data_IF_895567984368
#
_entry.id   IF_895567984368
#
_cell.length_a   1.000
_cell.length_b   1.000
_cell.length_c   1.000
_cell.angle_alpha   90.00
_cell.angle_beta   90.00
_cell.angle_gamma   90.00
#
_symmetry.space_group_name_H-M   'P 1'
#
loop_
_entity.id
_entity.type
_entity.pdbx_description
1 polymer ?
#
# COMPACT_ATOMS: atom_id res chain seq x y z
N UNK A 1 -19.93 2.43 8.32
CA UNK A 1 -20.68 0.86 9.11
C UNK A 1 -19.88 0.35 10.13
N UNK A 2 -20.16 0.02 10.84
CA UNK A 2 -20.00 -0.47 12.43
C UNK A 2 -19.93 -1.75 12.36
N UNK A 3 -18.34 -1.58 11.71
CA UNK A 3 -17.68 -3.22 11.58
C UNK A 3 -17.27 -3.97 12.93
N UNK A 4 -18.33 -3.96 13.70
CA UNK A 4 -17.92 -4.54 15.25
C UNK A 4 -17.25 -6.03 14.96
N UNK A 5 -15.94 -6.56 15.37
CA UNK A 5 -15.52 -7.90 14.67
C UNK A 5 -16.04 -8.97 15.84
N UNK A 6 -16.86 -8.04 16.78
CA UNK A 6 -17.36 -9.42 18.02
C UNK A 6 -18.47 -10.12 17.28
N UNK A 7 -19.15 -10.15 16.69
CA UNK A 7 -19.98 -11.72 16.06
C UNK A 7 -19.17 -12.25 14.61
N UNK A 8 -17.95 -11.33 14.16
CA UNK A 8 -17.36 -11.87 13.28
C UNK A 8 -16.40 -13.50 13.65
N UNK A 9 -16.18 -13.16 15.55
CA UNK A 9 -15.25 -14.62 15.65
C UNK A 9 -16.35 -15.83 16.01
N UNK A 10 -17.40 -15.47 15.70
CA UNK A 10 -18.27 -16.70 15.84
C UNK A 10 -18.55 -16.88 14.37
N UNK A 11 -18.21 -17.08 13.21
CA UNK A 11 -18.34 -17.20 11.82
C UNK A 11 -17.37 -18.23 12.08
N UNK A 12 -17.62 -19.61 11.80
CA UNK A 12 -16.09 -20.34 11.19
C UNK A 12 -15.69 -20.48 9.97
N UNK A 13 -16.41 -19.60 9.42
CA UNK A 13 -15.97 -20.14 7.98
C UNK A 13 -15.10 -18.27 7.51
N UNK A 14 -15.16 -17.46 8.24
CA UNK A 14 -14.74 -16.28 8.17
C UNK A 14 -12.99 -15.67 8.09
N UNK A 15 -12.50 -15.80 7.27
CA UNK A 15 -10.88 -16.03 6.70
C UNK A 15 -10.62 -14.38 7.81
N UNK A 16 -9.60 -15.10 8.21
CA UNK A 16 -9.57 -14.14 9.45
C UNK A 16 -10.11 -13.10 10.15
N UNK A 17 -11.26 -13.15 9.98
CA UNK A 17 -12.61 -11.74 10.61
C UNK A 17 -12.87 -10.81 9.76
N UNK A 18 -12.39 -11.45 8.02
CA UNK A 18 -13.00 -10.74 7.04
C UNK A 18 -14.03 -9.88 6.67
N UNK A 19 -15.27 -11.08 6.83
CA UNK A 19 -16.39 -10.81 6.53
C UNK A 19 -16.84 -9.03 5.98
N UNK A 20 -16.23 -8.25 7.24
CA UNK A 20 -16.57 -6.73 7.66
C UNK A 20 -14.97 -6.47 7.76
N UNK A 21 -14.39 -6.51 6.64
CA UNK A 21 -13.07 -5.41 6.54
C UNK A 21 -13.33 -3.76 6.95
N UNK A 22 -12.83 -3.23 7.88
CA UNK A 22 -12.07 -1.73 7.76
C UNK A 22 -11.52 -1.48 6.22
N UNK A 23 -12.01 -0.13 5.71
CA UNK A 23 -10.78 -0.02 4.55
C UNK A 23 -9.67 0.02 5.23
N UNK A 24 -8.71 -0.80 4.04
CA UNK A 24 -7.56 -1.02 4.34
C UNK A 24 -6.68 -0.21 3.06
N UNK A 25 -5.57 0.67 3.33
CA UNK A 25 -4.70 1.15 2.05
C UNK A 25 -4.60 0.60 0.82
N UNK A 26 -4.19 -1.37 1.11
CA UNK A 26 -4.34 -1.92 -0.47
C UNK A 26 -5.15 -1.98 -0.67
N UNK A 27 -6.28 -1.84 -0.57
CA UNK A 27 -7.83 -2.56 -1.19
C UNK A 27 -7.87 -0.91 -1.95
N UNK A 28 -7.93 -0.03 -0.97
CA UNK A 28 -8.12 1.75 -0.84
C UNK A 28 -7.62 2.03 -2.40
N UNK A 29 -6.49 1.34 -2.19
CA UNK A 29 -5.32 1.91 -3.31
C UNK A 29 -5.85 1.43 -4.65
N UNK A 30 -6.28 -0.05 -4.84
CA UNK A 30 -6.91 -0.49 -5.63
C UNK A 30 -8.43 -0.40 -6.24
N UNK A 31 -9.30 0.42 -5.59
CA UNK A 31 -10.01 0.68 -5.90
C UNK A 31 -10.26 2.78 -6.28
N UNK A 32 -9.15 2.87 -5.68
CA UNK A 32 -8.49 4.05 -6.34
C UNK A 32 -7.90 4.44 -7.83
N UNK A 33 -7.04 3.14 -8.15
CA UNK A 33 -6.48 2.98 -9.53
C UNK A 33 -7.77 2.11 -10.49
N UNK A 34 -9.15 1.79 -9.59
CA UNK A 34 -9.86 1.35 -10.50
C UNK A 34 -10.76 2.89 -11.18
N UNK A 35 -11.03 3.37 -10.33
CA UNK A 35 -12.19 4.92 -10.36
C UNK A 35 -11.12 5.67 -11.07
N UNK A 36 -9.67 5.38 -11.45
CA UNK A 36 -8.99 6.54 -12.33
C UNK A 36 -9.26 6.36 -13.23
N UNK A 37 -8.99 4.90 -13.77
CA UNK A 37 -9.25 4.07 -15.13
C UNK A 37 -10.50 4.03 -15.71
N UNK A 38 -11.22 4.19 -14.78
CA UNK A 38 -12.86 4.47 -15.26
C UNK A 38 -13.08 5.91 -15.36
N UNK A 39 -11.93 6.94 -15.67
CA UNK A 39 -12.42 7.82 -16.10
C UNK A 39 -12.27 9.41 -14.59
N UNK A 40 -12.65 8.82 -13.61
CA UNK A 40 -12.96 9.70 -12.75
C UNK A 40 -11.39 10.54 -12.05
N UNK A 41 -11.86 11.83 -11.73
CA UNK A 41 -11.03 12.77 -11.50
C UNK A 41 -10.89 13.32 -9.68
N UNK A 42 -9.54 13.53 -9.11
CA UNK A 42 -9.80 13.75 -7.62
C UNK A 42 -10.51 15.47 -7.83
N UNK A 43 -10.67 15.88 -8.79
CA UNK A 43 -10.97 17.45 -9.01
C UNK A 43 -12.64 17.16 -8.82
N UNK A 44 -13.25 16.09 -9.11
CA UNK A 44 -14.63 15.87 -9.60
C UNK A 44 -15.60 14.93 -8.52
N UNK A 45 -14.25 14.31 -8.38
CA UNK A 45 -15.06 12.94 -7.35
C UNK A 45 -14.82 12.91 -6.29
N UNK A 46 -16.13 12.52 -5.35
CA UNK A 46 -16.21 13.00 -3.83
C UNK A 46 -15.37 11.76 -3.24
N UNK A 47 -15.34 10.19 -3.94
CA UNK A 47 -15.52 8.82 -3.97
C UNK A 47 -13.86 9.12 -3.44
N UNK A 48 -13.17 9.44 -4.98
CA UNK A 48 -11.81 9.50 -4.90
C UNK A 48 -11.04 10.19 -4.05
N UNK A 49 -11.99 11.42 -3.95
CA UNK A 49 -10.86 12.32 -2.93
C UNK A 49 -11.19 12.14 -1.42
N UNK A 50 -11.91 11.53 -0.76
CA UNK A 50 -11.91 10.61 0.25
C UNK A 50 -10.93 9.30 0.65
N UNK A 51 -10.82 8.60 -0.71
CA UNK A 51 -10.06 7.98 -0.65
C UNK A 51 -8.46 8.00 -0.53
N UNK A 52 -8.11 9.26 -1.06
CA UNK A 52 -6.91 9.84 -1.06
C UNK A 52 -6.36 10.40 -0.27
N UNK A 53 -7.30 11.24 0.65
CA UNK A 53 -7.45 11.87 1.85
C UNK A 53 -7.15 10.21 2.73
N UNK A 54 -8.01 9.74 2.93
CA UNK A 54 -7.44 7.84 3.49
C UNK A 54 -6.46 7.67 4.14
N UNK A 55 -5.85 7.30 2.16
CA UNK A 55 -4.43 7.09 2.16
C UNK A 55 -3.31 7.54 2.77
N UNK A 56 -3.29 9.08 2.91
CA UNK A 56 -2.43 9.89 3.30
C UNK A 56 -2.50 9.85 4.85
N UNK A 57 -3.75 10.26 5.03
CA UNK A 57 -3.78 9.99 6.36
C UNK A 57 -3.13 8.33 7.73
N UNK A 58 -3.07 7.62 6.56
CA UNK A 58 -2.80 5.97 6.74
C UNK A 58 -0.98 6.01 6.56
N UNK A 59 -0.61 6.65 6.01
CA UNK A 59 0.80 6.71 5.61
C UNK A 59 1.71 6.58 6.91
N UNK A 60 2.27 5.89 7.14
CA UNK A 60 3.42 5.41 8.09
C UNK A 60 4.74 6.61 8.22
N UNK A 61 4.96 6.70 9.38
CA UNK A 61 6.27 7.46 9.81
C UNK A 61 7.15 7.35 8.93
N UNK A 62 8.15 6.56 8.75
CA UNK A 62 8.36 5.89 7.73
C UNK A 62 8.96 5.68 6.25
N UNK A 63 7.24 6.52 6.03
CA UNK A 63 6.56 6.37 4.52
C UNK A 63 5.82 5.13 3.75
N UNK A 64 5.98 4.53 4.55
CA UNK A 64 5.36 3.03 3.79
C UNK A 64 3.74 3.34 4.26
N UNK A 65 2.94 2.01 3.62
CA UNK A 65 1.79 1.22 4.12
C UNK A 65 1.82 -0.07 4.64
N UNK A 66 0.55 -0.06 5.40
CA UNK A 66 0.07 -1.35 5.74
C UNK A 66 -0.56 -2.15 4.63
N UNK A 67 -0.29 -3.26 4.34
CA UNK A 67 -1.12 -4.39 2.89
C UNK A 67 -1.44 -5.34 4.07
N UNK A 68 -2.72 -5.13 4.18
CA UNK A 68 -3.77 -6.26 5.04
C UNK A 68 -3.84 -7.85 3.86
N UNK A 69 -4.01 -7.78 2.50
CA UNK A 69 -4.16 -8.75 1.77
C UNK A 69 -3.01 -9.43 1.16
N UNK A 70 -1.78 -9.17 1.21
CA UNK A 70 -0.43 -9.23 0.73
C UNK A 70 0.81 -9.43 1.44
N UNK A 71 1.83 -9.65 1.58
CA UNK A 71 3.24 -9.82 2.55
C UNK A 71 3.81 -8.44 2.41
N UNK A 72 4.10 -7.33 2.75
CA UNK A 72 2.76 -6.39 3.81
C UNK A 72 3.39 -5.11 3.02
N UNK A 73 4.15 -4.54 4.21
CA UNK A 73 4.50 -3.03 3.81
C UNK A 73 4.98 -2.86 2.48
N UNK A 74 5.99 -4.01 1.61
CA UNK A 74 6.00 -3.58 0.07
C UNK A 74 5.13 -3.77 -0.91
N UNK A 75 4.41 -4.82 -0.27
CA UNK A 75 2.92 -4.94 -1.20
C UNK A 75 1.78 -3.99 -0.54
N UNK A 76 1.60 -3.03 0.30
CA UNK A 76 0.94 -2.09 0.66
C UNK A 76 1.05 -0.63 -0.13
N UNK A 77 2.62 -0.51 0.19
CA UNK A 77 3.55 1.09 -0.35
C UNK A 77 3.40 0.56 -2.08
N UNK A 78 3.64 -0.94 -2.59
CA UNK A 78 2.96 -0.62 -4.39
C UNK A 78 2.01 -0.28 -4.29
N UNK A 79 0.77 -0.90 -3.87
CA UNK A 79 -0.42 -0.88 -4.01
C UNK A 79 -0.80 0.25 -4.09
N UNK A 80 -0.55 1.70 -2.98
CA UNK A 80 -0.73 2.80 -2.62
C UNK A 80 -0.06 3.72 -3.93
N UNK A 81 1.14 3.60 -4.44
CA UNK A 81 2.00 4.43 -5.45
C UNK A 81 1.24 4.79 -6.87
N UNK A 82 1.23 2.82 -6.74
CA UNK A 82 0.43 2.89 -8.17
C UNK A 82 -0.92 3.33 -8.20
N UNK A 83 -1.78 3.47 -7.41
CA UNK A 83 -2.92 4.23 -6.86
C UNK A 83 -2.48 5.52 -7.04
N UNK A 84 -2.02 5.97 -6.27
CA UNK A 84 -1.71 8.08 -6.59
C UNK A 84 -1.15 8.01 -7.51
N UNK A 85 -0.91 7.28 -8.50
CA UNK A 85 -0.05 8.10 -9.83
C UNK A 85 -1.35 7.60 -11.00
N UNK A 86 -2.24 6.90 -10.78
CA UNK A 86 -3.02 6.34 -11.14
C UNK A 86 -4.33 8.12 -11.35
N UNK A 87 -4.41 8.27 -10.16
CA UNK A 87 -4.68 9.77 -10.09
C UNK A 87 -4.69 10.95 -10.01
N UNK A 88 -3.37 10.96 -10.63
CA UNK A 88 -2.51 12.33 -11.05
C UNK A 88 -2.00 12.64 -10.09
N UNK A 89 -1.37 12.30 -8.97
CA UNK A 89 -0.40 12.49 -8.11
C UNK A 89 1.10 12.48 -8.36
N UNK A 90 1.74 13.44 -8.36
CA UNK A 90 3.18 14.04 -8.97
C UNK A 90 3.79 13.16 -8.29
N UNK A 91 4.91 13.04 -8.55
CA UNK A 91 6.59 12.56 -8.25
C UNK A 91 6.91 12.66 -7.17
N UNK A 92 6.82 14.43 -6.43
CA UNK A 92 7.10 15.33 -5.89
C UNK A 92 6.67 15.22 -4.77
N UNK A 93 4.99 14.58 -4.99
CA UNK A 93 4.12 15.12 -3.59
C UNK A 93 4.65 14.54 -2.34
N UNK A 94 4.44 14.53 -1.26
CA UNK A 94 5.42 14.25 0.15
C UNK A 94 5.11 13.13 0.11
N UNK A 95 3.77 12.32 0.15
CA UNK A 95 3.42 10.62 0.19
C UNK A 95 4.07 9.99 -0.73
N UNK A 96 4.71 10.00 -2.21
CA UNK A 96 5.46 9.31 -3.27
C UNK A 96 6.66 9.87 -2.67
N UNK A 97 7.12 10.93 -2.46
CA UNK A 97 8.39 11.34 -2.14
C UNK A 97 9.44 9.84 -1.09
N UNK A 98 8.54 10.38 0.41
CA UNK A 98 8.40 9.42 1.28
C UNK A 98 8.45 7.83 0.90
N UNK A 99 7.38 7.99 0.42
CA UNK A 99 7.58 5.95 0.04
C UNK A 99 8.39 5.95 -1.03
N UNK A 100 9.17 6.28 -2.18
CA UNK A 100 10.77 6.24 -3.12
C UNK A 100 11.52 5.96 -2.13
N UNK A 101 11.36 6.94 -0.87
CA UNK A 101 12.81 6.96 0.02
C UNK A 101 12.99 5.83 0.69
N UNK A 102 11.65 5.09 1.11
CA UNK A 102 11.59 4.37 2.17
C UNK A 102 11.82 3.19 1.36
N UNK A 103 11.26 2.90 0.13
CA UNK A 103 11.54 1.59 -0.81
C UNK A 103 13.15 1.52 -1.07
N UNK A 104 13.77 2.37 -1.25
CA UNK A 104 15.17 2.28 -1.06
C UNK A 104 15.94 1.92 -0.58
N UNK A 105 15.60 2.54 0.78
CA UNK A 105 16.19 2.69 2.18
C UNK A 105 16.05 0.49 2.43
N UNK A 106 15.15 0.38 2.19
CA UNK A 106 14.85 -1.21 2.79
C UNK A 106 15.66 -2.34 1.67
N UNK A 107 15.99 -1.85 0.41
CA UNK A 107 16.38 -2.32 -0.87
C UNK A 107 17.97 -3.32 -0.28
N UNK A 108 17.68 -4.54 -0.51
CA UNK A 108 18.50 -5.43 0.11
C UNK A 108 19.54 -5.60 -1.13
N UNK A 109 21.33 -5.91 -0.50
CA UNK A 109 22.37 -5.83 -1.30
C UNK A 109 22.50 -6.53 -2.22
N UNK A 110 21.78 -6.91 -2.34
CA UNK A 110 21.55 -7.80 -3.89
C UNK A 110 20.53 -7.12 -4.92
N UNK A 111 20.18 -6.22 -4.37
CA UNK A 111 19.46 -5.62 -4.93
C UNK A 111 18.13 -5.75 -5.71
N UNK A 112 17.44 -6.50 -4.55
CA UNK A 112 16.23 -6.99 -4.43
C UNK A 112 15.40 -6.60 -3.23
N UNK A 113 14.33 -7.00 -2.76
CA UNK A 113 13.25 -6.39 -1.93
C UNK A 113 12.74 -7.94 -1.09
N UNK A 114 12.78 -8.07 0.13
CA UNK A 114 12.13 -9.11 0.96
C UNK A 114 11.68 -9.02 2.28
N UNK A 115 10.30 -9.36 2.53
CA UNK A 115 10.25 -9.14 3.61
C UNK A 115 9.38 -10.38 4.55
N UNK A 116 9.42 -10.52 5.80
CA UNK A 116 9.33 -11.59 6.05
C UNK A 116 8.02 -11.42 6.76
N UNK A 117 7.03 -12.75 7.09
CA UNK A 117 5.89 -12.79 7.42
C UNK A 117 5.28 -12.29 8.82
N UNK A 118 6.25 -12.12 9.78
CA UNK A 118 6.41 -11.23 11.07
C UNK A 118 5.93 -10.12 10.92
N UNK A 119 6.20 -9.49 9.92
CA UNK A 119 5.97 -8.05 9.62
C UNK A 119 4.46 -8.33 9.76
N UNK A 120 3.50 -8.63 9.65
CA UNK A 120 2.14 -9.23 9.56
C UNK A 120 1.62 -8.91 11.16
N UNK A 121 2.35 -8.33 11.75
CA UNK A 121 1.56 -7.71 13.11
C UNK A 121 0.54 -6.47 13.07
N UNK A 122 -0.44 -6.55 13.92
CA UNK A 122 -1.31 -5.28 13.98
C UNK A 122 -1.10 -4.37 14.59
N UNK A 123 0.19 -4.65 15.54
CA UNK A 123 0.84 -3.48 16.42
C UNK A 123 1.68 -2.25 15.23
N UNK A 124 1.87 -2.55 14.00
CA UNK A 124 2.42 -1.71 13.21
C UNK A 124 4.28 -1.30 12.97
N UNK A 125 4.59 -2.49 13.72
CA UNK A 125 5.97 -2.21 13.84
C UNK A 125 6.71 -2.05 13.05
N UNK A 126 6.32 -1.94 11.86
CA UNK A 126 7.29 -2.21 9.95
C UNK A 126 8.07 -3.18 10.10
N UNK A 127 8.41 -2.77 8.72
CA UNK A 127 8.79 -4.21 7.91
C UNK A 127 10.28 -5.14 8.39
N UNK A 128 10.17 -6.24 8.83
CA UNK A 128 11.07 -7.02 8.97
C UNK A 128 11.64 -7.70 7.41
N UNK A 129 12.97 -7.46 7.43
CA UNK A 129 13.70 -8.02 6.29
C UNK A 129 14.13 -9.48 5.89
N UNK A 130 14.04 -9.76 5.07
CA UNK A 130 14.36 -11.13 4.39
C UNK A 130 14.80 -11.32 3.54
N UNK A 131 15.37 -12.57 3.12
CA UNK A 131 16.00 -12.29 1.33
C UNK A 131 15.01 -12.32 0.30
N UNK A 132 15.60 -11.38 -0.81
CA UNK A 132 15.09 -11.04 -1.67
C UNK A 132 14.20 -11.80 -2.47
N UNK A 133 12.72 -11.96 -2.94
CA UNK A 133 11.74 -12.27 -3.62
C UNK A 133 11.93 -12.12 -4.89
N UNK A 134 10.96 -12.95 -6.16
CA UNK A 134 10.88 -12.29 -7.08
C UNK A 134 9.64 -11.53 -7.10
N UNK A 135 8.51 -11.60 -6.20
CA UNK A 135 7.28 -11.16 -6.69
C UNK A 135 7.46 -9.47 -5.68
N UNK A 136 8.35 -9.71 -4.53
CA UNK A 136 8.35 -8.37 -3.44
C UNK A 136 9.22 -7.53 -4.47
N UNK A 137 10.25 -7.94 -4.67
CA UNK A 137 11.03 -7.31 -5.66
C UNK A 137 10.46 -6.59 -6.84
N UNK A 138 9.34 -7.38 -7.96
CA UNK A 138 8.71 -6.98 -8.85
C UNK A 138 7.60 -5.83 -8.41
N UNK A 139 6.89 -5.92 -7.07
CA UNK A 139 6.20 -5.02 -6.36
C UNK A 139 7.00 -3.71 -6.29
N UNK A 140 8.27 -3.38 -5.66
CA UNK A 140 8.99 -2.49 -4.71
C UNK A 140 9.59 -1.99 -6.93
N UNK A 141 9.86 -2.28 -7.89
CA UNK A 141 10.29 -2.04 -8.88
C UNK A 141 8.90 -1.05 -9.39
N UNK A 142 7.99 -1.81 -9.26
CA UNK A 142 6.49 -1.39 -10.37
C UNK A 142 6.21 0.42 -9.08
N UNK A 143 6.46 0.08 -7.50
CA UNK A 143 5.60 1.05 -7.22
C UNK A 143 6.98 2.43 -7.18
N UNK A 144 8.46 1.83 -7.22
CA UNK A 144 9.45 3.14 -8.00
C UNK A 144 9.13 3.78 -8.69
N UNK A 145 8.84 3.13 -10.02
CA UNK A 145 8.40 3.50 -11.30
C UNK A 145 7.12 4.57 -11.13
N UNK A 146 6.56 4.26 -10.41
CA UNK A 146 4.66 4.95 -10.61
C UNK A 146 5.39 5.96 -9.59
N UNK A 147 6.18 6.02 -8.69
CA UNK A 147 6.73 7.19 -7.87
C UNK A 147 7.80 8.18 -8.73
N UNK A 148 8.10 7.61 -10.01
CA UNK A 148 8.82 8.63 -11.07
C UNK A 148 10.12 8.08 -10.62
N UNK A 149 10.30 7.32 -10.32
CA UNK A 149 12.08 6.93 -10.13
C UNK A 149 12.78 6.72 -11.46
N UNK A 150 13.79 7.19 -11.95
CA UNK A 150 14.25 6.95 -12.76
C UNK A 150 15.62 5.89 -12.71
N UNK A 151 15.55 4.49 -14.21
CA UNK A 151 16.01 3.87 -13.89
C UNK A 151 17.92 5.11 -13.56
N UNK A 152 18.32 4.44 -12.73
CA UNK A 152 19.98 5.17 -12.62
C UNK A 152 20.88 4.82 -14.18
N UNK A 153 20.82 6.51 -14.02
CA UNK A 153 22.15 6.03 -15.79
C UNK A 153 23.50 6.13 -14.77
#
# INVERSE_FOLDING_TARGET
ADNTYLYLNNIPFSDHGALLDPPTEDVTGRCVSMLAQLGERKETSAALQHALQYIRETQLPDGSWYGRWGMNYIYGTWSVLCALNAAGVGPDAPEMRKAREWLFKIQNADGGWGEDGTSYRLDYRGLEPAPSTASQTAWAIIGLIAAGASPIS
#
